data_IF_349550408351
#
_entry.id   IF_349550408351
#
_cell.length_a   1.000
_cell.length_b   1.000
_cell.length_c   1.000
_cell.angle_alpha   90.00
_cell.angle_beta   90.00
_cell.angle_gamma   90.00
#
_symmetry.space_group_name_H-M   'P 1'
#
loop_
_entity.id
_entity.type
_entity.pdbx_description
1 polymer ?
#
# COMPACT_ATOMS: atom_id res chain seq x y z
N UNK A 1 18.07 -11.57 7.16
CA UNK A 1 18.40 -10.43 6.60
C UNK A 1 20.17 -10.42 6.75
N UNK A 2 20.91 -9.40 5.67
CA UNK A 2 22.20 -8.96 5.77
C UNK A 2 22.25 -7.86 6.91
N UNK A 3 23.13 -7.24 7.33
CA UNK A 3 23.38 -6.41 8.44
C UNK A 3 22.93 -4.46 7.50
N UNK A 4 23.56 -5.12 5.73
CA UNK A 4 23.32 -3.54 5.51
C UNK A 4 21.32 -3.19 4.89
N UNK A 5 20.51 -4.81 4.62
CA UNK A 5 19.49 -5.17 4.32
C UNK A 5 18.46 -4.20 5.70
N UNK A 6 19.21 -4.84 6.85
CA UNK A 6 18.20 -4.84 8.15
C UNK A 6 18.66 -3.16 7.96
N UNK A 7 19.77 -3.12 8.03
CA UNK A 7 19.84 -1.23 8.44
C UNK A 7 18.93 -0.18 7.72
N UNK A 8 18.92 -0.60 6.16
CA UNK A 8 18.39 0.10 5.35
C UNK A 8 16.66 -0.43 5.60
N UNK A 9 16.32 -1.29 6.42
CA UNK A 9 14.97 -1.90 6.44
C UNK A 9 14.48 -0.95 7.86
N UNK A 10 15.10 -0.96 8.52
CA UNK A 10 15.52 -0.02 10.16
C UNK A 10 14.95 1.13 10.21
N UNK A 11 16.20 1.59 9.24
CA UNK A 11 15.51 3.12 8.33
C UNK A 11 14.44 3.33 8.21
N UNK A 12 13.91 3.25 7.05
CA UNK A 12 12.71 3.40 6.18
C UNK A 12 11.18 2.96 7.52
N UNK A 13 11.60 1.39 8.28
CA UNK A 13 10.50 1.82 9.18
C UNK A 13 10.50 2.81 10.17
N UNK A 14 11.42 3.13 10.47
CA UNK A 14 11.52 4.28 11.61
C UNK A 14 10.86 5.83 10.79
N UNK A 15 11.36 6.08 9.71
CA UNK A 15 11.30 7.04 9.04
C UNK A 15 9.66 7.15 8.59
N UNK A 16 9.42 6.26 7.92
CA UNK A 16 7.87 5.92 7.66
C UNK A 16 6.65 6.02 9.00
N UNK A 17 7.30 5.31 9.99
CA UNK A 17 6.49 5.70 11.24
C UNK A 17 6.48 7.39 11.80
N UNK A 18 7.76 7.87 11.35
CA UNK A 18 7.37 9.30 11.44
C UNK A 18 7.06 10.14 10.77
N UNK A 19 6.90 10.09 9.38
CA UNK A 19 5.84 10.63 8.52
C UNK A 19 4.74 10.33 9.22
N UNK A 20 4.26 9.09 9.01
CA UNK A 20 3.09 8.99 9.14
C UNK A 20 2.88 10.00 10.23
N UNK A 21 3.02 9.95 11.57
CA UNK A 21 2.70 11.32 12.55
C UNK A 21 3.02 11.89 12.55
N UNK A 22 3.58 13.02 11.62
CA UNK A 22 3.60 14.54 11.17
C UNK A 22 2.63 14.31 10.11
N UNK A 23 2.29 13.66 9.10
CA UNK A 23 1.02 13.74 8.21
C UNK A 23 -0.23 13.46 9.22
N UNK A 24 -1.05 12.84 10.73
CA UNK A 24 -1.36 13.10 11.15
C UNK A 24 -1.79 14.23 12.06
N UNK A 25 -0.34 14.62 12.84
CA UNK A 25 -0.38 15.93 13.06
C UNK A 25 -0.93 17.48 12.36
N UNK A 26 -0.27 17.41 11.32
CA UNK A 26 -0.74 17.65 10.51
C UNK A 26 -2.28 18.33 9.96
N UNK A 27 -3.00 17.06 10.13
CA UNK A 27 -4.33 17.23 10.56
C UNK A 27 -4.79 17.09 11.46
N UNK A 28 -4.62 17.25 12.37
CA UNK A 28 -4.95 18.12 13.77
C UNK A 28 -5.27 16.54 14.24
N UNK A 29 -4.52 15.37 13.95
CA UNK A 29 -4.78 14.38 15.04
C UNK A 29 -3.09 13.85 15.92
N UNK A 30 -3.48 13.84 17.33
CA UNK A 30 -2.66 12.62 17.72
C UNK A 30 -2.10 11.35 17.27
N UNK A 31 -1.38 10.75 17.10
CA UNK A 31 -0.66 9.59 16.77
C UNK A 31 -0.92 8.26 18.25
N UNK A 32 -1.81 7.32 18.12
CA UNK A 32 -2.09 6.00 18.51
C UNK A 32 -1.47 4.98 17.59
N UNK A 33 -0.51 4.03 18.97
CA UNK A 33 -0.38 2.72 18.26
C UNK A 33 -1.57 1.95 18.97
N UNK A 34 -2.10 0.38 18.15
CA UNK A 34 -3.00 -0.04 18.59
C UNK A 34 -3.32 -0.54 19.79
N UNK A 35 -2.10 -0.74 20.71
CA UNK A 35 -2.09 -0.92 22.22
C UNK A 35 -2.68 -0.13 23.16
N UNK A 36 -2.91 1.23 22.70
CA UNK A 36 -3.15 2.21 23.71
C UNK A 36 -5.34 2.36 23.87
N UNK A 37 -5.16 3.04 24.83
CA UNK A 37 -6.69 2.55 25.13
C UNK A 37 -7.52 3.46 24.42
N UNK A 38 -7.25 4.19 23.20
CA UNK A 38 -7.92 5.67 22.71
C UNK A 38 -7.23 5.77 20.95
N UNK A 39 -8.33 5.37 19.94
CA UNK A 39 -7.95 5.90 18.90
C UNK A 39 -7.22 7.08 18.52
N UNK A 40 -7.01 7.56 17.14
CA UNK A 40 -6.26 8.66 16.95
C UNK A 40 -6.96 9.47 16.64
N UNK A 41 -8.77 9.10 16.65
CA UNK A 41 -9.80 10.27 16.34
C UNK A 41 -9.86 10.58 17.52
N UNK A 42 -10.17 9.77 18.39
CA UNK A 42 -10.49 9.95 20.46
C UNK A 42 -9.85 10.64 21.04
N UNK A 43 -8.32 10.46 20.56
CA UNK A 43 -7.56 11.01 21.40
C UNK A 43 -7.39 12.51 21.21
N UNK A 44 -7.77 13.18 19.81
CA UNK A 44 -7.50 14.20 19.52
C UNK A 44 -8.40 15.44 19.38
N UNK A 45 -9.51 15.13 20.15
CA UNK A 45 -10.76 15.87 21.36
C UNK A 45 -11.61 16.30 19.60
N UNK A 46 -11.48 15.89 18.41
CA UNK A 46 -12.32 16.84 17.66
C UNK A 46 -11.51 17.95 16.91
N UNK A 47 -10.37 17.99 16.84
CA UNK A 47 -9.16 18.95 16.06
C UNK A 47 -9.15 18.57 15.22
N UNK A 48 -8.89 17.28 14.74
CA UNK A 48 -8.91 16.94 13.21
C UNK A 48 -10.33 16.29 12.43
N UNK A 49 -10.25 17.07 11.24
CA UNK A 49 -11.28 16.89 10.53
C UNK A 49 -11.28 15.56 9.24
N UNK A 50 -10.59 15.63 8.78
CA UNK A 50 -10.23 14.32 7.72
C UNK A 50 -11.04 13.31 7.66
N UNK A 51 -11.09 12.82 9.17
CA UNK A 51 -12.18 11.74 9.45
C UNK A 51 -13.74 11.96 9.03
N UNK A 52 -14.21 13.22 9.20
CA UNK A 52 -15.21 13.69 8.67
C UNK A 52 -15.44 13.42 7.48
N UNK A 53 -14.46 14.10 6.69
CA UNK A 53 -14.32 13.89 4.93
C UNK A 53 -14.37 12.57 4.21
N UNK A 54 -13.67 10.94 5.33
CA UNK A 54 -13.65 10.04 4.83
C UNK A 54 -14.71 10.08 5.09
N UNK A 55 -15.72 10.02 6.07
CA UNK A 55 -17.29 9.34 6.45
C UNK A 55 -18.29 9.79 5.52
N UNK A 56 -18.20 11.47 5.51
CA UNK A 56 -18.79 11.57 4.58
C UNK A 56 -18.65 10.89 2.77
N UNK A 57 -17.45 11.10 2.63
CA UNK A 57 -16.94 9.74 1.41
C UNK A 57 -17.71 8.68 1.11
N UNK A 58 -17.58 8.10 2.36
CA UNK A 58 -18.33 6.91 2.40
C UNK A 58 -19.68 6.80 1.95
N UNK A 59 -20.54 7.86 2.48
CA UNK A 59 -21.97 7.94 2.62
C UNK A 59 -22.25 8.31 1.12
N UNK A 60 -21.42 9.13 0.60
CA UNK A 60 -21.44 9.49 -0.60
C UNK A 60 -21.49 8.75 -1.99
N UNK A 61 -20.70 7.70 -1.88
CA UNK A 61 -20.16 6.32 -2.62
C UNK A 61 -21.05 5.16 -2.08
N UNK A 62 -22.38 5.51 -0.59
CA UNK A 62 -23.35 4.53 -0.33
C UNK A 62 -23.04 3.22 0.41
N UNK A 63 -21.70 3.74 1.31
CA UNK A 63 -20.57 2.90 1.68
C UNK A 63 -21.14 2.09 3.08
N UNK A 64 -21.85 0.96 3.51
CA UNK A 64 -22.53 1.06 4.89
C UNK A 64 -21.45 1.75 5.95
N UNK A 65 -22.30 2.47 7.16
CA UNK A 65 -21.66 3.40 7.86
C UNK A 65 -20.73 2.51 8.97
N UNK A 66 -19.25 3.04 9.34
CA UNK A 66 -18.11 2.27 9.77
C UNK A 66 -17.47 3.56 10.79
N UNK A 67 -16.67 2.89 11.85
CA UNK A 67 -16.36 3.85 12.59
C UNK A 67 -14.39 4.04 12.16
N UNK A 68 -14.73 5.37 12.08
CA UNK A 68 -13.51 5.88 11.52
C UNK A 68 -12.52 6.49 12.87
N UNK A 69 -11.74 5.60 13.07
CA UNK A 69 -10.30 5.81 13.95
C UNK A 69 -8.92 6.19 13.76
N UNK A 70 -8.77 5.71 12.61
CA UNK A 70 -7.42 5.94 12.50
C UNK A 70 -7.37 6.59 10.76
N UNK A 71 -7.38 7.88 10.38
CA UNK A 71 -7.38 8.66 9.30
C UNK A 71 -6.24 8.31 8.36
N UNK A 72 -4.79 8.36 8.83
CA UNK A 72 -3.77 8.35 8.07
C UNK A 72 -3.09 6.76 9.20
N UNK A 73 -3.04 5.80 8.15
CA UNK A 73 -2.31 4.66 8.96
C UNK A 73 -1.02 4.67 8.73
N UNK A 74 -0.20 3.57 9.71
CA UNK A 74 1.15 3.27 9.70
C UNK A 74 0.82 1.88 9.38
N UNK A 75 1.73 0.94 9.16
CA UNK A 75 1.89 -0.32 9.04
C UNK A 75 2.34 -1.37 10.26
N UNK A 76 1.60 -1.03 11.38
CA UNK A 76 2.62 -2.08 12.34
C UNK A 76 3.13 -3.51 12.16
N UNK A 77 2.59 -4.14 10.69
CA UNK A 77 3.06 -5.63 10.66
C UNK A 77 4.98 -5.20 10.20
N UNK A 78 5.45 -4.06 9.95
CA UNK A 78 6.82 -3.50 10.19
C UNK A 78 7.67 -3.69 11.21
N UNK A 79 6.90 -3.27 12.23
CA UNK A 79 7.15 -3.22 13.76
C UNK A 79 7.62 -4.96 14.18
N UNK A 80 6.97 -5.93 13.91
CA UNK A 80 7.13 -7.24 13.66
C UNK A 80 8.45 -8.09 13.11
N UNK A 81 9.04 -7.23 11.98
CA UNK A 81 10.29 -7.74 11.31
C UNK A 81 11.26 -7.81 12.07
N UNK A 82 12.24 -9.11 11.94
CA UNK A 82 13.16 -8.81 12.85
C UNK A 82 14.65 -9.12 11.69
N UNK A 83 15.74 -8.85 12.36
CA UNK A 83 16.85 -9.40 11.82
C UNK A 83 17.35 -10.60 10.89
N UNK A 84 16.62 -11.63 11.35
CA UNK A 84 17.00 -12.94 11.31
C UNK A 84 15.85 -13.51 9.91
N UNK A 85 14.97 -12.23 10.06
CA UNK A 85 14.03 -12.73 9.01
C UNK A 85 14.63 -12.27 7.51
N UNK A 86 13.84 -13.10 6.47
CA UNK A 86 14.21 -13.06 5.17
C UNK A 86 12.96 -12.31 4.19
N UNK A 87 12.98 -11.50 3.99
CA UNK A 87 12.34 -10.74 3.01
C UNK A 87 12.29 -10.79 1.57
N UNK A 88 10.86 -11.61 1.09
CA UNK A 88 11.77 -12.36 -0.82
C UNK A 88 10.43 -10.87 -1.93
N UNK A 89 9.56 -10.30 -0.89
CA UNK A 89 8.63 -9.36 -2.18
C UNK A 89 8.34 -8.03 -0.96
N UNK A 90 8.05 -7.09 -1.91
CA UNK A 90 7.37 -5.83 -1.36
C UNK A 90 6.21 -6.13 -2.27
N UNK A 91 4.71 -6.06 -1.42
CA UNK A 91 3.71 -5.85 -2.18
C UNK A 91 3.55 -3.92 -1.76
N UNK A 92 2.83 -3.54 -2.78
CA UNK A 92 2.55 -1.94 -2.74
C UNK A 92 0.76 -2.26 -3.37
N UNK A 93 0.35 -2.02 -2.51
CA UNK A 93 -1.71 -1.89 -2.80
C UNK A 93 -1.83 -0.06 -2.91
N UNK A 94 -3.44 0.05 -3.19
CA UNK A 94 -3.70 1.74 -3.32
C UNK A 94 -3.93 1.96 -1.85
N UNK A 95 -4.21 1.97 -1.15
CA UNK A 95 -4.52 2.27 0.08
C UNK A 95 -5.74 2.15 1.54
N UNK A 96 -5.56 2.65 2.51
CA UNK A 96 -5.79 1.24 3.50
C UNK A 96 -7.08 1.32 3.75
N UNK A 97 -7.87 0.41 3.93
CA UNK A 97 -9.38 -0.29 3.77
C UNK A 97 -9.87 -0.05 5.13
N UNK A 98 -11.68 -0.14 5.47
CA UNK A 98 -11.93 -0.63 6.81
C UNK A 98 -11.30 -1.28 7.60
N UNK A 99 -10.79 -2.42 7.70
CA UNK A 99 -9.93 -3.06 8.27
C UNK A 99 -8.80 -2.69 8.80
N UNK A 100 -8.07 -2.62 7.98
CA UNK A 100 -6.61 -1.72 7.99
C UNK A 100 -6.64 -0.41 9.28
N UNK A 101 -7.67 0.50 8.87
CA UNK A 101 -7.40 1.66 9.77
C UNK A 101 -8.34 1.50 11.39
N UNK A 102 -8.68 -0.12 11.48
CA UNK A 102 -9.29 -0.11 12.91
C UNK A 102 -8.06 0.27 14.03
N UNK A 103 -8.24 0.81 14.98
CA UNK A 103 -6.97 0.94 15.64
C UNK A 103 -6.31 -0.11 16.33
N UNK A 104 -7.24 -1.16 16.88
CA UNK A 104 -6.66 -2.40 17.35
C UNK A 104 -6.00 -3.29 15.80
N UNK A 105 -5.86 -2.95 14.64
CA UNK A 105 -5.23 -3.46 13.43
C UNK A 105 -3.77 -2.87 13.38
N UNK A 106 -4.32 -1.49 12.84
CA UNK A 106 -3.21 -0.78 11.93
C UNK A 106 -2.44 -1.33 10.85
N UNK A 107 -2.85 -2.54 10.29
CA UNK A 107 -1.96 -2.90 9.34
C UNK A 107 -2.69 -3.08 7.98
N UNK A 108 -1.80 -3.59 7.01
CA UNK A 108 -1.91 -3.48 5.48
C UNK A 108 -2.80 -5.15 4.95
N UNK A 109 -3.41 -5.22 4.26
CA UNK A 109 -4.03 -6.07 4.03
C UNK A 109 -4.22 -7.23 4.74
N UNK A 110 -5.10 -6.60 5.81
CA UNK A 110 -6.13 -7.44 6.92
C UNK A 110 -7.49 -8.20 6.48
N UNK A 111 -7.77 -7.06 5.71
CA UNK A 111 -8.77 -7.19 4.97
C UNK A 111 -9.39 -8.13 3.87
N UNK A 112 -10.79 -7.91 3.16
CA UNK A 112 -10.91 -9.14 2.44
C UNK A 112 -9.81 -9.21 1.20
N UNK A 113 -9.35 -8.32 0.61
CA UNK A 113 -8.34 -8.34 -0.44
C UNK A 113 -6.64 -8.79 0.21
N UNK A 114 -6.70 -8.54 1.30
CA UNK A 114 -5.56 -9.68 1.93
C UNK A 114 -5.86 -11.31 2.64
N UNK A 115 -6.97 -11.46 2.66
CA UNK A 115 -7.45 -13.11 2.76
C UNK A 115 -7.31 -13.57 1.54
N UNK A 116 -7.12 -13.15 0.20
CA UNK A 116 -7.32 -13.35 -1.05
C UNK A 116 -6.17 -14.15 -1.39
N UNK A 117 -5.02 -12.18 -1.43
CA UNK A 117 -3.78 -12.29 -1.23
C UNK A 117 -2.98 -13.64 -0.54
N UNK A 118 -3.20 -13.72 0.70
CA UNK A 118 -2.88 -15.00 1.09
C UNK A 118 -3.34 -16.42 0.94
N UNK A 119 -4.51 -16.56 0.26
CA UNK A 119 -4.97 -17.46 -0.40
C UNK A 119 -4.39 -17.55 -1.31
N UNK A 120 -3.88 -16.96 -2.18
CA UNK A 120 -3.25 -16.62 -3.66
C UNK A 120 -1.79 -17.72 -3.23
N UNK A 121 -0.70 -16.86 -2.43
CA UNK A 121 0.51 -17.74 -2.06
C UNK A 121 0.30 -18.80 -1.10
N UNK A 122 -0.35 -19.20 -0.44
CA UNK A 122 -0.60 -20.64 -0.21
C UNK A 122 -1.18 -21.87 -1.39
N UNK A 123 -1.74 -21.36 -2.38
CA UNK A 123 -1.93 -22.26 -3.27
C UNK A 123 -1.19 -22.69 -4.04
N UNK A 124 0.22 -21.64 -4.17
CA UNK A 124 1.18 -21.58 -5.14
C UNK A 124 2.58 -21.85 -4.09
N UNK A 125 2.65 -22.99 -3.18
CA UNK A 125 3.71 -22.78 -2.45
C UNK A 125 5.11 -23.44 -2.85
N UNK A 126 4.94 -23.51 -4.24
CA UNK A 126 6.11 -23.39 -5.03
C UNK A 126 7.18 -22.39 -5.41
N UNK A 127 6.15 -21.29 -5.38
CA UNK A 127 6.94 -19.74 -5.13
C UNK A 127 7.75 -18.98 -3.65
N UNK A 128 7.78 -20.23 -2.55
CA UNK A 128 8.15 -20.64 -1.47
C UNK A 128 8.03 -19.22 -0.55
N UNK A 129 6.62 -18.44 -0.65
CA UNK A 129 6.74 -17.05 -0.10
C UNK A 129 5.85 -17.50 1.31
N UNK A 130 6.04 -16.95 1.72
CA UNK A 130 5.27 -16.36 3.45
C UNK A 130 4.76 -15.31 3.30
N UNK A 131 3.38 -15.34 3.01
CA UNK A 131 2.68 -13.91 2.71
C UNK A 131 2.73 -12.90 3.71
N UNK A 132 3.12 -13.62 5.25
CA UNK A 132 2.72 -12.75 6.42
C UNK A 132 4.37 -12.20 6.94
N UNK A 133 4.87 -13.41 6.65
CA UNK A 133 6.36 -13.20 7.33
C UNK A 133 7.66 -12.73 6.21
N UNK A 134 7.40 -12.74 4.90
CA UNK A 134 8.47 -13.17 4.04
C UNK A 134 8.05 -11.49 2.85
N UNK A 135 7.18 -10.99 3.71
CA UNK A 135 6.64 -9.86 2.02
C UNK A 135 6.30 -8.78 2.87
N UNK A 136 7.00 -7.81 2.47
CA UNK A 136 6.68 -6.32 2.86
C UNK A 136 5.35 -5.85 2.34
N UNK A 137 4.43 -5.40 2.75
CA UNK A 137 3.22 -4.58 2.51
C UNK A 137 3.01 -3.52 2.80
N UNK A 138 2.82 -2.74 1.88
CA UNK A 138 2.97 -1.03 1.48
C UNK A 138 1.56 -0.83 0.91
N UNK A 139 1.20 0.69 0.87
CA UNK A 139 0.74 1.28 0.07
C UNK A 139 0.75 2.21 -0.76
N UNK A 140 0.34 2.87 -1.70
CA UNK A 140 0.94 3.82 -2.44
C UNK A 140 0.29 5.02 -1.58
N UNK A 141 -0.50 5.41 -0.88
CA UNK A 141 -0.67 6.01 0.39
C UNK A 141 -0.95 5.60 1.28
N UNK A 142 -0.73 6.27 2.80
CA UNK A 142 -1.64 5.88 4.11
C UNK A 142 -2.59 6.42 4.39
N UNK A 143 -2.97 7.14 3.22
CA UNK A 143 -4.55 7.65 3.58
C UNK A 143 -5.75 6.97 3.37
N UNK A 144 -6.78 6.54 4.60
CA UNK A 144 -7.52 5.64 4.43
C UNK A 144 -9.03 6.48 4.17
N UNK A 145 -9.59 5.21 3.39
CA UNK A 145 -10.50 5.12 2.74
C UNK A 145 -11.43 3.48 2.63
N UNK A 146 -12.66 3.50 2.50
CA UNK A 146 -13.10 2.18 2.17
C UNK A 146 -12.87 1.43 0.85
N UNK A 147 -12.98 2.62 -0.39
CA UNK A 147 -12.67 2.12 -1.41
C UNK A 147 -11.71 3.09 -1.95
N UNK A 148 -10.75 2.92 -2.61
CA UNK A 148 -9.89 3.55 -3.53
C UNK A 148 -10.54 4.91 -4.39
N UNK A 149 -11.92 4.12 -4.93
CA UNK A 149 -12.53 5.74 -5.35
C UNK A 149 -12.69 6.63 -4.68
N UNK A 150 -12.97 6.56 -3.12
CA UNK A 150 -13.40 7.92 -2.30
C UNK A 150 -12.49 8.36 -1.99
N UNK A 151 -11.32 8.40 -2.70
CA UNK A 151 -10.67 9.20 -2.73
C UNK A 151 -10.55 10.39 -3.36
N UNK A 152 -11.14 10.31 -4.75
CA UNK A 152 -11.67 11.36 -5.24
C UNK A 152 -12.52 12.77 -4.63
N UNK A 153 -13.19 11.92 -3.60
CA UNK A 153 -13.84 12.78 -2.74
C UNK A 153 -13.35 13.31 -1.91
N UNK A 154 -12.19 12.57 -1.46
CA UNK A 154 -11.05 13.84 -0.36
C UNK A 154 -10.63 14.61 -1.14
N UNK A 155 -10.16 14.35 -2.04
CA UNK A 155 -9.36 15.43 -3.40
C UNK A 155 -10.47 16.87 -3.25
N UNK A 156 -11.48 16.34 -4.11
CA UNK A 156 -12.31 17.49 -4.46
C UNK A 156 -13.22 18.16 -2.98
N UNK A 157 -12.85 17.86 -2.11
CA UNK A 157 -13.45 18.67 -0.82
C UNK A 157 -12.86 19.04 0.35
N UNK A 158 -11.24 18.25 0.23
CA UNK A 158 -10.40 18.10 1.27
C UNK A 158 -9.56 19.86 0.92
N UNK A 159 -9.47 20.36 0.14
CA UNK A 159 -8.99 21.57 -0.15
C UNK A 159 -7.09 21.51 -0.61
N UNK A 160 -6.69 22.30 -1.01
CA UNK A 160 -5.11 22.41 -1.45
C UNK A 160 -4.33 21.51 -0.28
N UNK A 161 -4.50 21.73 0.75
CA UNK A 161 -3.52 21.66 2.18
C UNK A 161 -3.67 19.75 1.97
N UNK A 162 -5.14 19.53 1.92
CA UNK A 162 -5.05 17.92 1.51
C UNK A 162 -4.45 17.44 0.05
N UNK A 163 -4.68 17.83 -0.94
CA UNK A 163 -3.80 17.39 -2.04
C UNK A 163 -2.66 17.56 -1.67
N UNK A 164 -1.77 18.64 -1.25
CA UNK A 164 -0.96 18.60 -1.22
C UNK A 164 -0.26 17.27 -0.45
N UNK A 165 -0.69 16.83 0.46
CA UNK A 165 -0.63 16.03 1.85
C UNK A 165 -0.93 14.64 0.67
N UNK A 166 -1.63 14.68 0.06
CA UNK A 166 -2.00 13.42 -0.72
C UNK A 166 -1.02 12.95 -1.41
N UNK A 167 -0.48 13.71 -2.24
CA UNK A 167 0.68 13.87 -3.26
C UNK A 167 1.96 13.43 -2.92
N UNK A 168 2.23 14.58 -1.68
CA UNK A 168 3.43 14.43 -1.02
C UNK A 168 3.50 12.74 -0.22
N UNK A 169 2.34 12.43 0.29
CA UNK A 169 2.17 10.69 0.77
C UNK A 169 2.58 9.36 -0.32
N UNK A 170 2.50 10.10 -1.91
CA UNK A 170 2.59 9.22 -3.08
C UNK A 170 3.79 9.42 -2.99
N UNK A 171 4.83 10.49 -3.51
CA UNK A 171 6.18 10.52 -3.69
C UNK A 171 7.11 10.32 -2.84
N UNK A 172 6.62 10.66 -1.72
CA UNK A 172 7.28 9.51 -0.38
C UNK A 172 7.74 8.50 -0.35
N UNK A 173 6.30 7.69 -0.46
CA UNK A 173 6.38 5.70 -0.72
C UNK A 173 6.64 5.55 -1.60
N UNK A 174 6.67 5.78 -2.92
CA UNK A 174 7.27 5.45 -3.67
C UNK A 174 8.58 5.73 -4.03
N UNK A 175 9.32 7.02 -3.74
CA UNK A 175 10.73 6.81 -3.75
C UNK A 175 11.68 6.46 -2.58
N UNK A 176 10.94 6.56 -1.27
CA UNK A 176 11.74 5.16 -0.46
C UNK A 176 11.44 3.84 -0.25
N UNK A 177 10.12 3.26 -1.11
CA UNK A 177 9.83 2.01 -1.33
C UNK A 177 11.59 1.70 -2.18
N UNK A 178 11.70 2.67 -3.29
CA UNK A 178 12.13 1.81 -4.32
C UNK A 178 13.94 1.92 -3.95
N UNK A 179 14.26 3.10 -3.29
CA UNK A 179 15.52 2.69 -2.04
C UNK A 179 15.30 1.56 -1.36
N UNK A 180 14.28 1.26 -0.79
CA UNK A 180 14.20 0.18 0.43
C UNK A 180 14.93 -0.95 -0.26
N UNK A 181 13.87 -1.51 -1.50
CA UNK A 181 13.93 -2.50 -2.92
C UNK A 181 15.38 -2.79 -3.51
N UNK A 182 15.78 -1.63 -3.89
CA UNK A 182 17.35 -1.62 -4.07
C UNK A 182 18.06 -2.52 -3.12
N UNK A 183 17.88 -2.28 -1.89
CA UNK A 183 18.58 -2.49 -0.74
C UNK A 183 18.52 -4.10 -0.40
N UNK A 184 17.04 -4.23 -0.41
CA UNK A 184 16.87 -6.06 -0.28
C UNK A 184 16.86 -6.49 -1.45
N UNK A 185 16.60 -6.41 -2.87
CA UNK A 185 17.09 -6.98 -3.87
C UNK A 185 15.87 -7.99 -4.17
N UNK A 186 14.65 -7.67 -3.73
CA UNK A 186 13.69 -8.50 -4.02
C UNK A 186 12.46 -7.65 -5.13
N UNK A 187 11.97 -8.42 -5.76
CA UNK A 187 10.75 -8.18 -6.61
C UNK A 187 9.46 -7.36 -5.47
N UNK A 188 9.17 -6.32 -6.72
CA UNK A 188 7.89 -5.45 -6.34
C UNK A 188 6.92 -5.25 -7.13
N UNK A 189 5.40 -5.63 -6.48
CA UNK A 189 4.35 -6.00 -6.89
C UNK A 189 3.57 -4.77 -6.24
N UNK A 190 3.16 -3.76 -7.75
CA UNK A 190 2.22 -3.11 -7.78
C UNK A 190 1.01 -3.50 -7.71
N UNK A 191 -0.07 -3.75 -7.24
CA UNK A 191 -1.28 -4.05 -6.99
C UNK A 191 -2.42 -3.34 -6.96
N UNK A 192 -2.94 -3.45 -8.00
CA UNK A 192 -4.25 -2.40 -8.16
C UNK A 192 -3.58 -0.84 -9.25
N UNK A 193 -3.46 -1.44 -10.29
CA UNK A 193 -3.38 -0.67 -11.37
C UNK A 193 -4.17 0.19 -12.27
N UNK A 194 -5.23 -0.07 -12.04
CA UNK A 194 -6.86 0.83 -12.26
C UNK A 194 -6.50 2.47 -12.27
N UNK A 195 -5.80 3.12 -11.10
CA UNK A 195 -5.62 4.38 -10.39
C UNK A 195 -4.39 4.71 -11.05
N UNK A 196 -3.34 4.20 -11.72
CA UNK A 196 -2.00 4.30 -11.97
C UNK A 196 -1.24 5.34 -13.15
N UNK A 197 -2.86 5.07 -13.97
CA UNK A 197 -2.73 6.07 -15.58
C UNK A 197 -2.65 7.39 -15.41
N UNK A 198 -1.99 8.15 -15.96
CA UNK A 198 -1.81 9.91 -16.31
C UNK A 198 -3.73 10.25 -15.68
N UNK A 199 -3.43 11.31 -15.01
CA UNK A 199 -4.54 11.77 -14.40
C UNK A 199 -5.54 10.75 -13.86
N UNK A 200 -5.35 10.31 -13.13
CA UNK A 200 -6.07 9.27 -12.29
C UNK A 200 -5.42 9.20 -10.69
N UNK A 201 -5.47 9.09 -9.42
CA UNK A 201 -5.47 9.30 -8.13
C UNK A 201 -3.69 9.05 -8.06
N UNK A 202 -3.45 8.18 -8.48
CA UNK A 202 -2.14 7.82 -8.47
C UNK A 202 -0.96 7.70 -9.35
N UNK A 203 -1.31 9.31 -10.29
CA UNK A 203 -0.21 9.87 -11.34
C UNK A 203 0.95 10.26 -10.65
N UNK A 204 0.82 10.84 -9.32
CA UNK A 204 2.13 11.27 -8.52
C UNK A 204 3.13 9.74 -8.16
N UNK A 205 2.68 8.94 -7.78
CA UNK A 205 3.57 7.84 -7.06
C UNK A 205 4.39 6.83 -8.43
N UNK A 206 2.89 6.81 -9.42
CA UNK A 206 3.56 6.59 -11.15
C UNK A 206 4.62 6.96 -11.81
N UNK A 207 4.68 8.69 -11.40
CA UNK A 207 5.30 9.56 -11.89
C UNK A 207 6.78 9.26 -11.08
N UNK A 208 6.60 9.08 -10.06
CA UNK A 208 7.91 9.20 -8.93
C UNK A 208 8.13 7.70 -9.16
N UNK A 209 8.19 6.68 -8.99
CA UNK A 209 8.49 5.03 -9.62
C UNK A 209 9.25 4.87 -10.55
N UNK A 210 8.30 5.98 -11.92
CA UNK A 210 9.59 6.29 -13.07
C UNK A 210 10.59 6.69 -12.84
N UNK A 211 10.82 7.61 -12.06
CA UNK A 211 11.83 8.56 -12.28
C UNK A 211 12.94 7.99 -11.30
N UNK A 212 12.50 6.94 -10.46
CA UNK A 212 13.02 5.90 -9.57
C UNK A 212 13.99 4.68 -10.31
N UNK A 213 12.72 4.13 -11.61
CA UNK A 213 13.34 2.37 -12.13
C UNK A 213 13.24 2.87 -13.66
N UNK A 214 12.69 4.17 -14.24
CA UNK A 214 12.02 4.23 -15.76
C UNK A 214 13.37 3.83 -17.00
N UNK A 215 14.33 4.43 -16.23
CA UNK A 215 15.76 3.89 -16.99
C UNK A 215 16.58 2.57 -16.85
N UNK A 216 15.92 1.36 -16.16
CA UNK A 216 16.05 0.09 -16.27
C UNK A 216 15.68 -0.74 -16.54
N UNK A 217 16.04 -1.54 -17.78
CA UNK A 217 15.58 -2.31 -18.61
C UNK A 217 15.16 -3.61 -17.60
N UNK A 218 15.81 -3.70 -16.62
CA UNK A 218 15.54 -5.37 -15.86
C UNK A 218 14.60 -4.78 -14.58
N UNK A 219 14.20 -3.75 -14.57
CA UNK A 219 14.01 -3.22 -12.98
C UNK A 219 12.74 -4.03 -12.66
N UNK A 220 12.92 -4.38 -11.32
CA UNK A 220 11.98 -5.48 -10.90
C UNK A 220 10.56 -4.96 -10.01
N UNK A 221 9.75 -4.32 -10.64
CA UNK A 221 9.15 -4.27 -10.74
C UNK A 221 7.83 -4.53 -11.64
N UNK A 222 6.92 -5.32 -11.27
CA UNK A 222 5.67 -6.33 -11.70
C UNK A 222 4.65 -5.19 -11.64
N UNK A 223 3.31 -5.22 -12.37
CA UNK A 223 1.95 -4.43 -12.00
C UNK A 223 1.11 -5.54 -12.40
N UNK A 224 -0.13 -5.66 -11.19
CA UNK A 224 -0.83 -6.45 -11.33
C UNK A 224 -2.78 -6.31 -10.70
N UNK A 225 -3.29 -6.52 -11.54
CA UNK A 225 -5.07 -6.03 -10.97
C UNK A 225 -5.23 -6.51 -9.40
N UNK A 226 -6.14 -5.29 -8.92
CA UNK A 226 -6.27 -5.30 -7.39
C UNK A 226 -6.27 -6.93 -6.91
N UNK A 227 -6.21 -7.14 -6.01
CA UNK A 227 -6.76 -8.62 -4.80
C UNK A 227 -8.47 -8.59 -4.73
N UNK A 228 -8.83 -7.19 -4.38
CA UNK A 228 -10.18 -7.73 -3.84
C UNK A 228 -11.36 -8.01 -5.36
N UNK A 229 -12.23 -8.29 -4.74
CA UNK A 229 -13.17 -9.48 -6.11
C UNK A 229 -12.92 -10.46 -6.98
N UNK A 230 -11.65 -10.96 -6.12
CA UNK A 230 -10.72 -12.14 -6.88
C UNK A 230 -9.78 -11.40 -8.21
N UNK A 231 -9.71 -10.20 -8.55
CA UNK A 231 -9.76 -9.33 -10.08
C UNK A 231 -8.17 -9.96 -10.31
N UNK A 232 -7.51 -10.45 -9.25
CA UNK A 232 -5.65 -10.81 -9.87
C UNK A 232 -5.61 -12.34 -10.02
N UNK A 233 -6.60 -12.89 -9.46
CA UNK A 233 -6.79 -14.44 -9.44
C UNK A 233 -7.35 -14.78 -10.57
N UNK A 234 -8.43 -13.70 -11.23
CA UNK A 234 -9.27 -13.81 -12.48
C UNK A 234 -8.32 -13.69 -13.65
N UNK A 235 -7.46 -12.48 -14.03
CA UNK A 235 -6.28 -12.11 -14.27
C UNK A 235 -5.31 -13.15 -14.77
N UNK A 236 -4.84 -13.66 -13.67
CA UNK A 236 -3.55 -14.37 -14.06
C UNK A 236 -3.92 -15.91 -14.22
N UNK A 237 -5.18 -16.52 -13.84
CA UNK A 237 -5.64 -17.29 -14.49
C UNK A 237 -6.01 -17.56 -16.41
N UNK A 238 -6.66 -15.89 -16.85
CA UNK A 238 -6.83 -15.74 -17.97
C UNK A 238 -5.63 -15.66 -18.89
N UNK A 239 -4.36 -15.11 -18.35
CA UNK A 239 -2.88 -14.60 -19.00
C UNK A 239 -2.20 -15.76 -18.49
N UNK A 240 -2.47 -16.57 -17.53
CA UNK A 240 -1.53 -18.23 -17.75
C UNK A 240 -1.39 -18.95 -18.66
N UNK A 241 0.05 -19.43 -18.59
CA UNK A 241 0.74 -20.49 -19.82
C UNK A 241 0.75 -21.62 -19.25
N UNK A 242 0.28 -23.12 -19.40
CA UNK A 242 0.36 -23.91 -18.91
C UNK A 242 1.37 -24.59 -18.83
N UNK A 243 2.20 -24.41 -19.59
CA UNK A 243 3.61 -24.72 -20.04
C UNK A 243 5.13 -23.70 -19.28
N UNK A 244 4.12 -22.44 -18.05
CA UNK A 244 5.37 -21.96 -17.78
C UNK A 244 4.73 -22.38 -16.02
N UNK A 245 6.10 -22.12 -15.37
CA UNK A 245 5.94 -22.14 -13.99
C UNK A 245 4.85 -20.97 -13.70
N UNK A 246 4.41 -21.06 -12.39
CA UNK A 246 3.50 -19.94 -12.08
C UNK A 246 4.67 -18.33 -11.30
N UNK A 247 5.74 -18.85 -11.31
CA UNK A 247 7.09 -17.48 -11.38
C UNK A 247 7.44 -16.89 -12.62
N UNK A 248 7.21 -17.75 -13.64
CA UNK A 248 7.15 -16.56 -15.02
C UNK A 248 5.68 -16.52 -15.53
N UNK A 249 4.86 -17.05 -15.34
CA UNK A 249 3.74 -16.41 -15.77
C UNK A 249 3.32 -15.32 -15.22
N UNK A 250 3.83 -15.18 -13.29
CA UNK A 250 3.65 -13.52 -12.50
C UNK A 250 5.01 -12.72 -13.21
N UNK A 251 5.90 -12.92 -13.57
CA UNK A 251 6.87 -12.58 -13.93
C UNK A 251 6.08 -11.67 -15.43
N UNK A 252 5.65 -12.33 -16.91
CA UNK A 252 5.27 -12.29 -17.79
C UNK A 252 4.14 -11.27 -17.76
N UNK A 253 3.08 -11.50 -16.66
CA UNK A 253 1.95 -10.51 -16.98
C UNK A 253 2.68 -9.75 -16.15
N UNK A 254 3.20 -9.16 -15.25
CA UNK A 254 3.80 -8.18 -14.49
C UNK A 254 3.96 -7.08 -15.16
N UNK A 255 5.10 -7.80 -16.48
CA UNK A 255 5.49 -6.81 -16.94
C UNK A 255 4.93 -6.33 -18.11
N UNK A 256 4.18 -7.20 -18.80
CA UNK A 256 2.74 -7.04 -19.69
C UNK A 256 2.13 -5.61 -19.20
N UNK A 257 1.58 -5.66 -17.89
CA UNK A 257 1.02 -4.37 -16.87
C UNK A 257 1.73 -3.20 -16.94
N UNK A 258 3.23 -3.61 -16.70
CA UNK A 258 3.77 -2.65 -16.23
C UNK A 258 4.14 -1.64 -17.63
N UNK A 259 3.87 -2.23 -18.64
CA UNK A 259 4.29 -1.32 -19.99
C UNK A 259 2.82 -0.57 -20.33
N UNK A 260 2.52 -1.26 -20.30
CA UNK A 260 0.65 -0.91 -20.46
C UNK A 260 0.23 0.01 -19.82
N UNK A 261 0.31 0.28 -18.52
CA UNK A 261 0.06 1.12 -17.72
C UNK A 261 0.74 2.27 -17.35
N UNK A 262 2.05 1.74 -16.94
CA UNK A 262 3.33 2.97 -17.18
C UNK A 262 4.15 3.04 -17.73
N UNK A 263 4.28 2.52 -19.19
CA UNK A 263 4.89 3.06 -20.31
C UNK A 263 6.23 2.55 -20.55
N UNK A 264 7.08 1.82 -19.29
CA UNK A 264 8.30 1.62 -19.43
C UNK A 264 8.38 -0.33 -18.59
#
# INVERSE_FOLDING_TARGET
MTDKEWRAFSAFRTDFKASCRQWLTRCGYEYSAPGEAASSVQRSAGQGTLHLLQQAAAADNKTPAYPQETPIVYNHSLDEVQASDTIKLIIISDNPGKNEQLHKNQRYLVGQAGKVAEGFFRRHPELAIDFRREVIILNKTPVHTAKTKELNYLLKHGGEQFCSLFEETQKWLASHTAALQRVLGCPLWLVGYGELRKKSLFTAYAEELRLQYGGMSDAPVYVFQHFSMNCFTIDFKKLSDAHKSTEENLRAIGLLHRKEVLGW
#
